data_IF_263093181008
#
_entry.id   IF_263093181008
#
_cell.length_a   1.000
_cell.length_b   1.000
_cell.length_c   1.000
_cell.angle_alpha   90.00
_cell.angle_beta   90.00
_cell.angle_gamma   90.00
#
_symmetry.space_group_name_H-M   'P 1'
#
loop_
_entity.id
_entity.type
_entity.pdbx_description
1 polymer ?
#
# COMPACT_ATOMS: atom_id res chain seq x y z
N UNK A 1 -9.37 -7.76 18.22
CA UNK A 1 -9.95 -6.51 17.29
C UNK A 1 -8.81 -6.55 16.35
N UNK A 2 -8.53 -6.90 15.02
CA UNK A 2 -7.87 -6.54 14.19
C UNK A 2 -8.01 -5.36 13.90
N UNK A 3 -6.80 -3.72 14.21
CA UNK A 3 -7.11 -2.87 13.15
C UNK A 3 -6.67 -2.65 12.20
N UNK A 4 -7.71 -2.62 11.10
CA UNK A 4 -7.25 -2.08 9.93
C UNK A 4 -6.04 -0.71 9.73
N UNK A 5 -5.01 -1.30 9.22
CA UNK A 5 -3.69 -0.74 8.93
C UNK A 5 -3.43 0.04 7.71
N UNK A 6 -3.80 1.24 8.03
CA UNK A 6 -3.89 2.53 6.47
C UNK A 6 -2.42 3.39 6.53
N UNK A 7 -2.13 3.49 5.06
CA UNK A 7 -1.24 4.13 4.68
C UNK A 7 -1.27 5.39 3.60
N UNK A 8 -0.65 6.48 4.39
CA UNK A 8 -0.86 8.01 3.92
C UNK A 8 0.41 8.00 2.87
N UNK A 9 -0.25 8.65 1.52
CA UNK A 9 1.04 8.79 0.51
C UNK A 9 0.26 10.27 0.17
N UNK A 10 1.78 10.99 0.25
CA UNK A 10 1.69 12.33 -0.32
C UNK A 10 2.75 12.30 -1.67
N UNK A 11 1.15 13.00 -2.32
CA UNK A 11 1.63 13.29 -3.98
C UNK A 11 2.09 14.62 -4.02
N UNK A 12 2.61 14.81 -4.82
CA UNK A 12 3.02 16.21 -5.83
C UNK A 12 2.28 16.07 -7.10
N UNK A 13 1.35 17.23 -7.59
CA UNK A 13 0.72 17.15 -8.81
C UNK A 13 1.80 18.09 -9.78
N UNK A 14 1.90 17.88 -10.74
CA UNK A 14 2.62 18.44 -11.81
C UNK A 14 1.70 18.88 -13.02
N UNK A 15 1.44 19.89 -12.92
CA UNK A 15 0.16 20.32 -14.49
C UNK A 15 1.43 20.91 -15.37
N UNK A 16 0.96 20.22 -17.05
CA UNK A 16 1.97 20.57 -18.15
C UNK A 16 0.94 21.55 -18.55
N UNK A 17 -0.37 21.82 -18.78
CA UNK A 17 -1.12 22.38 -19.83
C UNK A 17 -1.04 23.84 -18.76
N UNK A 18 -0.41 25.21 -19.06
CA UNK A 18 -0.36 26.23 -18.54
C UNK A 18 -0.99 26.69 -19.28
N UNK A 19 -2.65 26.71 -19.16
CA UNK A 19 -3.41 27.80 -19.95
C UNK A 19 -3.96 29.33 -19.15
N UNK A 20 -3.16 30.27 -19.47
CA UNK A 20 -3.30 31.75 -19.01
C UNK A 20 -3.19 32.20 -17.05
N UNK A 21 -2.65 32.72 -17.01
CA UNK A 21 -1.38 33.13 -15.61
C UNK A 21 -2.58 34.01 -14.49
N UNK A 22 -3.73 33.97 -14.09
CA UNK A 22 -4.70 34.71 -13.07
C UNK A 22 -5.61 33.89 -12.16
N UNK A 23 -5.79 32.34 -12.68
CA UNK A 23 -6.66 31.69 -11.88
C UNK A 23 -5.55 30.33 -10.71
N UNK A 24 -5.77 29.71 -9.57
CA UNK A 24 -5.01 29.26 -9.07
C UNK A 24 -5.32 28.23 -9.84
N UNK A 25 -4.69 27.59 -10.45
CA UNK A 25 -5.35 26.71 -11.50
C UNK A 25 -5.60 24.89 -10.75
N UNK A 26 -3.95 25.02 -9.88
CA UNK A 26 -4.70 23.71 -8.62
C UNK A 26 -5.75 23.83 -8.53
N UNK A 27 -6.46 24.61 -7.91
CA UNK A 27 -7.83 24.61 -7.04
C UNK A 27 -9.42 24.56 -8.34
N UNK A 28 -8.75 24.60 -9.45
CA UNK A 28 -9.66 23.84 -10.56
C UNK A 28 -9.54 22.38 -10.57
N UNK A 29 -8.66 22.36 -10.57
CA UNK A 29 -8.36 20.20 -11.14
C UNK A 29 -8.45 19.72 -9.59
N UNK A 30 -7.33 20.05 -8.94
CA UNK A 30 -7.22 19.19 -8.10
C UNK A 30 -8.67 19.29 -6.77
N UNK A 31 -9.78 18.95 -7.49
CA UNK A 31 -10.53 19.02 -6.73
C UNK A 31 -10.72 16.79 -6.30
N UNK A 32 -11.05 16.79 -5.25
CA UNK A 32 -11.31 15.80 -4.36
C UNK A 32 -12.73 14.24 -6.01
N UNK A 33 -13.56 14.87 -5.98
CA UNK A 33 -14.36 14.16 -6.99
C UNK A 33 -13.48 14.11 -8.27
N UNK A 34 -12.81 15.06 -9.14
CA UNK A 34 -12.48 14.74 -10.20
C UNK A 34 -10.85 13.72 -9.84
N UNK A 35 -10.25 13.73 -8.91
CA UNK A 35 -9.30 12.81 -8.52
C UNK A 35 -9.53 11.66 -8.43
N UNK A 36 -10.71 11.32 -7.88
CA UNK A 36 -11.57 10.07 -7.68
C UNK A 36 -11.77 9.21 -8.23
N UNK A 37 -12.47 9.95 -9.68
CA UNK A 37 -13.20 9.76 -10.87
C UNK A 37 -11.93 9.50 -11.59
N UNK A 38 -10.62 9.66 -11.74
CA UNK A 38 -9.87 9.32 -12.20
C UNK A 38 -8.76 8.33 -11.87
N UNK A 39 -8.88 8.12 -10.47
CA UNK A 39 -8.39 6.95 -9.57
C UNK A 39 -9.00 5.97 -9.79
N UNK A 40 -10.43 5.64 -10.30
CA UNK A 40 -11.48 5.20 -10.32
C UNK A 40 -11.43 4.15 -11.87
N UNK A 41 -10.96 5.01 -12.71
CA UNK A 41 -11.06 4.94 -14.45
C UNK A 41 -9.53 4.27 -14.40
N UNK A 42 -8.53 4.54 -14.02
CA UNK A 42 -6.64 3.68 -14.09
C UNK A 42 -6.88 2.57 -13.39
N UNK A 43 -7.60 2.47 -11.92
CA UNK A 43 -7.55 0.99 -11.30
C UNK A 43 -8.46 0.24 -12.43
N UNK A 44 -9.48 0.51 -13.03
CA UNK A 44 -10.09 -0.57 -13.86
C UNK A 44 -9.46 -0.71 -15.28
N UNK A 45 -8.90 0.30 -15.71
CA UNK A 45 -7.69 0.08 -17.04
C UNK A 45 -6.85 -1.25 -16.39
N UNK A 46 -5.81 -0.66 -15.23
CA UNK A 46 -4.90 -1.50 -15.20
C UNK A 46 -5.31 -2.79 -14.46
N UNK A 47 -6.14 -2.86 -13.82
CA UNK A 47 -6.23 -4.00 -12.85
C UNK A 47 -8.03 -4.65 -13.32
N UNK A 48 -8.65 -4.41 -14.11
CA UNK A 48 -9.81 -4.57 -14.85
C UNK A 48 -11.35 -4.28 -13.66
N UNK A 49 -12.71 -4.31 -14.04
CA UNK A 49 -13.52 -3.87 -13.23
C UNK A 49 -13.32 -4.11 -11.79
N UNK A 50 -13.80 -5.10 -11.91
CA UNK A 50 -13.95 -5.97 -10.06
C UNK A 50 -12.81 -5.34 -9.21
N UNK A 51 -11.22 -5.59 -9.57
CA UNK A 51 -10.46 -5.35 -8.98
C UNK A 51 -9.86 -4.11 -8.57
N UNK A 52 -10.26 -3.30 -9.82
CA UNK A 52 -10.11 -1.69 -9.83
C UNK A 52 -10.61 -1.05 -9.11
N UNK A 53 -12.21 -1.64 -9.02
CA UNK A 53 -13.40 -0.88 -8.13
C UNK A 53 -12.88 -1.18 -6.52
N UNK A 54 -12.28 -2.27 -6.41
CA UNK A 54 -11.98 -2.90 -5.10
C UNK A 54 -10.71 -2.52 -4.69
N UNK A 55 -9.91 -1.78 -5.43
CA UNK A 55 -8.48 -0.98 -4.97
C UNK A 55 -9.03 0.62 -5.15
N UNK A 56 -9.75 1.27 -5.82
CA UNK A 56 -9.90 2.64 -5.86
C UNK A 56 -10.65 3.16 -4.52
N UNK A 57 -11.91 2.18 -4.46
CA UNK A 57 -12.70 2.41 -3.21
C UNK A 57 -11.93 1.88 -1.77
N UNK A 58 -10.82 1.56 -1.88
CA UNK A 58 -9.85 1.55 -0.77
C UNK A 58 -9.18 3.20 -0.51
N UNK A 59 -9.31 4.09 -1.48
CA UNK A 59 -8.12 4.98 -1.76
C UNK A 59 -9.27 6.19 -1.39
N UNK A 60 -8.66 7.01 -0.36
CA UNK A 60 -9.44 8.14 -0.17
C UNK A 60 -8.62 9.46 -0.30
N UNK A 61 -9.26 10.84 -0.86
CA UNK A 61 -8.15 11.95 -0.48
C UNK A 61 -8.59 12.42 0.59
N UNK A 62 -7.43 12.76 1.69
CA UNK A 62 -7.96 12.85 3.18
C UNK A 62 -7.27 14.68 2.61
N UNK A 63 -6.81 15.37 1.74
CA UNK A 63 -6.40 16.79 2.50
C UNK A 63 -5.78 16.63 0.62
N UNK A 64 -5.80 18.40 0.48
CA UNK A 64 -5.44 18.55 -0.42
C UNK A 64 -4.86 20.11 -0.39
N UNK A 65 -3.62 20.57 -0.71
CA UNK A 65 -2.73 21.62 -0.75
C UNK A 65 -2.70 22.30 -2.14
N UNK A 66 -3.53 23.04 -2.33
CA UNK A 66 -3.79 23.80 -3.80
C UNK A 66 -2.09 24.56 -4.20
N UNK A 67 -2.17 25.24 -2.83
CA UNK A 67 -1.05 25.85 -3.14
C UNK A 67 0.78 25.35 -3.06
N UNK A 68 0.71 24.39 -2.77
CA UNK A 68 2.09 23.62 -2.98
C UNK A 68 1.81 22.13 -3.71
N UNK A 69 0.40 22.37 -4.58
CA UNK A 69 -0.01 21.20 -5.59
C UNK A 69 -0.07 19.70 -4.60
N UNK A 70 -0.43 19.63 -3.43
CA UNK A 70 0.37 18.50 -2.84
C UNK A 70 -1.06 17.58 -2.28
N UNK A 71 -1.17 16.49 -2.41
CA UNK A 71 -2.36 15.57 -2.30
C UNK A 71 -1.77 14.76 -1.18
N UNK A 72 -2.90 14.65 -0.21
CA UNK A 72 -2.60 13.72 1.09
C UNK A 72 -3.66 12.28 0.75
N UNK A 73 -3.06 11.09 -0.02
CA UNK A 73 -4.35 9.73 0.25
C UNK A 73 -3.96 9.00 1.15
N UNK A 74 -4.92 8.43 1.68
CA UNK A 74 -5.02 7.95 2.45
C UNK A 74 -5.72 6.29 1.46
N UNK A 75 -4.96 4.85 1.94
CA UNK A 75 -5.16 3.81 1.22
C UNK A 75 -5.11 2.77 2.28
N UNK A 76 -5.68 1.22 2.15
CA UNK A 76 -5.27 0.37 3.22
C UNK A 76 -4.19 -0.11 2.17
N UNK A 77 -3.05 -0.47 4.19
CA UNK A 77 -2.01 -1.31 3.67
C UNK A 77 -1.31 -2.57 2.86
N UNK A 78 -2.45 -3.72 2.23
CA UNK A 78 -2.67 -4.52 1.52
C UNK A 78 -2.59 -3.76 0.30
N UNK A 79 -3.01 -2.60 -0.20
CA UNK A 79 -3.06 -2.36 -1.74
C UNK A 79 -2.41 -0.73 -1.62
N UNK A 80 -1.04 -1.40 -1.21
CA UNK A 80 -0.18 -0.27 -0.95
C UNK A 80 0.11 0.07 -2.45
N UNK A 81 0.91 -0.83 -3.13
CA UNK A 81 1.49 -1.18 -4.58
C UNK A 81 0.93 -0.55 -5.32
N UNK A 82 -0.75 -0.95 -5.79
CA UNK A 82 -1.74 -1.05 -6.14
C UNK A 82 -1.67 0.33 -6.45
N UNK A 83 -2.00 1.10 -5.30
CA UNK A 83 -2.22 2.92 -5.59
C UNK A 83 -1.17 3.12 -5.76
N UNK A 84 0.15 2.70 -5.51
CA UNK A 84 1.22 3.89 -6.20
C UNK A 84 1.55 3.78 -7.54
N UNK A 85 1.11 2.49 -7.96
CA UNK A 85 0.87 2.51 -9.42
C UNK A 85 0.12 3.26 -10.38
N UNK A 86 -1.37 3.17 -9.44
CA UNK A 86 -2.58 4.11 -10.34
C UNK A 86 -1.95 5.74 -10.29
N UNK A 87 -1.77 5.48 -9.12
CA UNK A 87 -0.93 7.03 -8.55
C UNK A 87 0.13 7.73 -9.69
N UNK A 88 0.46 6.89 -9.91
CA UNK A 88 1.80 6.76 -10.68
C UNK A 88 1.11 6.99 -12.49
N UNK A 89 0.39 6.40 -12.90
CA UNK A 89 0.23 6.51 -14.81
C UNK A 89 -0.99 7.15 -14.61
N UNK A 90 -1.55 8.11 -13.65
CA UNK A 90 -2.97 9.22 -13.72
C UNK A 90 -1.91 10.03 -14.39
N UNK A 91 -2.08 10.59 -15.45
CA UNK A 91 -1.42 11.81 -16.57
C UNK A 91 -2.11 12.40 -16.78
N UNK A 92 -3.54 12.52 -16.68
CA UNK A 92 -4.69 13.38 -17.06
C UNK A 92 -5.91 13.26 -15.84
N UNK A 93 -6.22 14.47 -15.63
CA UNK A 93 -7.32 15.33 -15.14
C UNK A 93 -8.25 15.60 -15.71
N UNK A 94 -9.39 14.99 -16.17
CA UNK A 94 -10.70 16.43 -17.21
C UNK A 94 -10.10 16.74 -18.42
N UNK A 95 -9.61 17.79 -18.82
CA UNK A 95 -8.88 17.78 -20.22
C UNK A 95 -7.66 18.24 -19.91
N UNK A 96 -6.71 17.90 -19.09
CA UNK A 96 -5.93 18.73 -18.31
C UNK A 96 -4.42 17.37 -18.39
N UNK A 97 -3.56 18.04 -18.62
CA UNK A 97 -2.01 16.87 -18.29
C UNK A 97 -1.76 17.17 -17.03
N UNK A 98 -1.52 16.17 -16.42
CA UNK A 98 -1.01 16.18 -14.88
C UNK A 98 -0.04 14.96 -14.54
N UNK A 99 0.64 15.00 -13.99
CA UNK A 99 2.15 13.88 -13.53
C UNK A 99 2.13 13.86 -11.90
N UNK A 100 1.74 12.88 -11.33
CA UNK A 100 1.74 12.49 -9.95
C UNK A 100 3.34 12.00 -9.29
N UNK A 101 3.87 12.91 -8.73
CA UNK A 101 5.25 12.42 -8.14
C UNK A 101 4.85 12.33 -6.61
N UNK A 102 4.97 10.89 -6.38
CA UNK A 102 4.84 10.24 -4.86
C UNK A 102 6.36 11.23 -4.40
N UNK A 103 5.53 11.82 -3.20
CA UNK A 103 6.84 12.70 -2.24
C UNK A 103 7.60 11.81 -0.91
N UNK A 104 6.35 11.19 -0.68
CA UNK A 104 6.52 10.61 1.01
C UNK A 104 4.98 9.46 1.10
N UNK A 105 5.71 8.15 1.72
CA UNK A 105 4.54 7.16 1.76
C UNK A 105 4.86 7.20 3.47
N UNK A 106 3.71 7.15 4.36
CA UNK A 106 3.81 7.17 6.05
C UNK A 106 3.19 5.86 6.64
N UNK A 107 3.36 5.65 7.62
CA UNK A 107 2.91 4.51 8.60
C UNK A 107 1.84 4.86 9.35
N UNK A 108 1.67 6.21 9.42
CA UNK A 108 0.88 6.83 10.62
C UNK A 108 0.33 8.48 9.95
N UNK A 109 -0.57 9.28 9.84
CA UNK A 109 -1.36 10.02 9.78
C UNK A 109 -0.15 11.26 10.50
N UNK A 110 -0.07 11.15 11.30
CA UNK A 110 1.06 11.91 12.17
C UNK A 110 2.69 12.13 11.48
N UNK A 111 3.36 11.11 11.03
CA UNK A 111 4.30 11.30 10.03
C UNK A 111 4.03 12.05 8.99
N UNK A 112 3.17 11.75 8.53
CA UNK A 112 2.38 12.33 6.91
C UNK A 112 2.23 14.13 7.20
N UNK A 113 1.43 14.29 8.32
CA UNK A 113 1.18 15.69 8.83
C UNK A 113 2.99 16.46 9.40
N UNK A 114 3.84 15.97 10.13
CA UNK A 114 4.73 16.14 10.00
C UNK A 114 6.06 16.25 8.76
N UNK A 115 5.64 15.76 7.94
CA UNK A 115 6.21 15.99 6.51
C UNK A 115 5.64 17.12 6.03
N UNK A 116 4.45 17.31 5.71
CA UNK A 116 4.17 18.42 5.07
C UNK A 116 4.45 19.61 5.92
N UNK A 117 3.93 19.68 7.32
CA UNK A 117 4.53 20.83 8.22
C UNK A 117 5.72 21.39 7.84
N UNK A 118 6.72 20.44 7.86
CA UNK A 118 7.80 20.52 7.17
C UNK A 118 8.33 21.03 6.28
N UNK A 119 7.25 20.86 5.20
CA UNK A 119 7.66 21.73 3.37
C UNK A 119 6.60 22.84 3.63
N UNK A 120 5.95 23.03 4.66
CA UNK A 120 5.38 24.52 4.45
C UNK A 120 6.76 25.30 5.38
N UNK A 121 6.97 24.99 6.18
CA UNK A 121 7.68 25.81 6.72
C UNK A 121 9.33 25.92 6.24
N UNK A 122 9.58 25.03 5.33
CA UNK A 122 10.76 25.28 4.71
C UNK A 122 10.38 26.56 3.43
N UNK A 123 8.89 26.04 2.53
CA UNK A 123 8.52 27.27 2.02
C UNK A 123 8.67 28.60 2.46
N UNK A 124 7.73 28.72 3.39
CA UNK A 124 7.70 30.24 4.34
C UNK A 124 9.09 30.92 4.89
N UNK A 125 9.77 29.47 5.20
CA UNK A 125 11.40 29.97 5.43
C UNK A 125 12.06 30.53 4.35
N UNK A 126 12.23 30.09 3.21
CA UNK A 126 13.02 30.80 1.87
C UNK A 126 11.61 31.96 1.68
N UNK A 127 10.10 32.17 1.93
CA UNK A 127 9.41 33.44 1.79
C UNK A 127 10.20 34.68 2.49
N UNK A 128 10.77 34.34 4.26
CA UNK A 128 11.16 35.55 4.88
C UNK A 128 12.71 35.50 4.37
N UNK A 129 13.01 35.19 3.45
CA UNK A 129 14.56 35.66 2.98
C UNK A 129 14.08 36.93 2.47
N UNK A 130 13.32 36.43 1.81
CA UNK A 130 13.02 38.18 0.77
C UNK A 130 12.50 38.93 1.82
N UNK A 131 12.79 40.56 1.66
CA UNK A 131 12.83 41.60 2.60
C UNK A 131 11.11 41.79 2.43
N UNK A 132 10.93 42.90 3.55
CA UNK A 132 9.04 43.00 4.03
C UNK A 132 8.60 43.46 2.64
N UNK A 133 8.79 44.26 1.87
CA UNK A 133 8.26 44.65 0.66
C UNK A 133 7.57 43.52 -0.05
N UNK A 134 8.25 42.22 -0.09
CA UNK A 134 7.90 41.35 -0.73
C UNK A 134 6.52 40.13 -0.05
N UNK A 135 7.08 40.69 0.78
CA UNK A 135 5.89 39.49 2.05
C UNK A 135 4.54 40.81 1.80
N UNK A 136 4.49 42.01 2.18
CA UNK A 136 3.48 42.77 1.93
C UNK A 136 2.69 42.49 0.77
N UNK A 137 3.45 42.40 -0.62
CA UNK A 137 2.54 42.05 -1.70
C UNK A 137 2.24 40.76 -1.89
N UNK A 138 2.37 39.57 -0.85
CA UNK A 138 1.83 38.26 -0.87
C UNK A 138 1.12 38.20 0.21
N UNK A 139 0.91 38.53 1.29
CA UNK A 139 -0.11 38.91 2.08
C UNK A 139 -1.41 39.07 1.93
N UNK A 140 -1.81 40.09 0.77
CA UNK A 140 -2.63 40.30 0.11
C UNK A 140 -3.71 38.87 -0.59
N UNK A 141 -2.60 38.30 -1.39
CA UNK A 141 -3.89 37.54 -2.27
C UNK A 141 -3.72 35.65 -2.03
N UNK A 142 -3.37 35.44 -0.75
CA UNK A 142 -3.34 33.57 -0.49
C UNK A 142 -4.00 33.75 0.75
N UNK A 143 -5.18 32.79 0.75
CA UNK A 143 -5.90 32.29 2.01
C UNK A 143 -5.14 31.10 2.64
N UNK A 144 -4.04 30.60 2.11
CA UNK A 144 -3.86 29.56 2.00
C UNK A 144 -3.01 30.11 3.77
N UNK A 145 -2.19 31.02 4.23
CA UNK A 145 -1.68 31.99 4.99
C UNK A 145 -2.31 32.29 6.62
N UNK A 146 -3.68 32.28 6.21
CA UNK A 146 -4.49 31.99 7.23
C UNK A 146 -4.69 30.60 8.00
N UNK A 147 -5.18 29.54 6.68
CA UNK A 147 -5.39 28.29 7.62
C UNK A 147 -3.85 27.92 7.99
N UNK A 148 -2.52 28.33 7.36
CA UNK A 148 -1.16 27.89 8.61
C UNK A 148 -1.57 28.28 9.92
N UNK A 149 -1.96 29.56 9.81
CA UNK A 149 -2.25 30.21 10.90
C UNK A 149 -2.98 29.49 12.31
N UNK A 150 -4.27 29.47 11.49
CA UNK A 150 -5.58 28.09 12.52
C UNK A 150 -5.04 27.36 12.48
N UNK A 151 -4.33 26.11 11.50
CA UNK A 151 -3.48 25.02 11.98
C UNK A 151 -2.48 25.13 13.20
N UNK A 152 -1.31 26.31 13.30
CA UNK A 152 -0.78 26.30 14.01
C UNK A 152 -1.59 26.97 15.47
N UNK A 153 -2.40 27.49 15.47
CA UNK A 153 -3.31 27.89 16.82
C UNK A 153 -3.83 26.24 17.03
N UNK A 154 -4.13 25.12 16.27
CA UNK A 154 -3.96 23.76 16.97
C UNK A 154 -3.01 22.69 17.63
N UNK A 155 -1.77 23.66 16.79
CA UNK A 155 -0.80 22.65 17.35
C UNK A 155 -0.09 23.90 18.62
N UNK A 156 -0.42 24.76 18.97
CA UNK A 156 -0.20 25.53 19.81
C UNK A 156 -0.55 25.24 21.15
N UNK A 157 -1.12 24.18 21.27
CA UNK A 157 -0.81 23.33 23.01
C UNK A 157 0.57 22.66 23.19
N UNK A 158 1.30 22.86 22.40
CA UNK A 158 2.40 22.91 22.91
C UNK A 158 3.86 23.04 21.71
N UNK A 159 3.80 24.41 21.44
CA UNK A 159 4.43 25.11 20.69
C UNK A 159 5.59 26.14 21.74
N UNK A 160 4.69 26.37 22.83
CA UNK A 160 5.19 26.72 23.94
C UNK A 160 6.08 26.34 24.82
N UNK A 161 5.91 24.78 24.72
CA UNK A 161 6.54 23.89 25.65
C UNK A 161 7.61 23.67 25.14
N UNK A 162 7.66 23.45 23.56
CA UNK A 162 9.56 23.57 23.10
C UNK A 162 9.85 24.23 23.01
N UNK A 163 9.31 25.67 22.14
CA UNK A 163 10.45 26.75 22.92
C UNK A 163 10.93 26.90 24.28
N UNK A 164 10.04 26.67 25.33
CA UNK A 164 10.46 26.54 26.65
C UNK A 164 11.24 25.65 27.09
N UNK A 165 11.82 24.56 25.94
CA UNK A 165 12.84 23.00 26.20
C UNK A 165 13.80 23.43 24.82
N UNK A 166 13.38 24.38 24.13
CA UNK A 166 14.74 24.46 23.30
C UNK A 166 15.35 25.83 23.66
N UNK A 167 15.12 26.73 24.84
CA UNK A 167 15.96 28.11 25.32
C UNK A 167 16.61 27.42 26.18
N UNK A 168 17.01 26.25 26.70
CA UNK A 168 18.33 26.21 27.62
C UNK A 168 19.39 25.63 27.09
N UNK A 169 19.80 25.83 25.52
CA UNK A 169 21.03 25.00 24.91
C UNK A 169 21.14 26.90 23.83
N UNK A 170 21.90 28.23 24.28
CA UNK A 170 21.98 29.30 23.61
C UNK A 170 23.49 29.70 24.23
N UNK A 171 24.52 29.20 23.90
CA UNK A 171 25.97 29.74 24.47
C UNK A 171 26.48 30.37 22.71
N UNK A 172 26.76 31.48 22.70
CA UNK A 172 26.54 32.25 21.01
C UNK A 172 27.79 31.30 20.58
N UNK A 173 27.91 31.87 19.02
CA UNK A 173 28.65 31.95 18.00
C UNK A 173 29.88 32.95 17.91
N UNK A 174 31.26 32.80 18.76
CA UNK A 174 32.02 33.77 18.81
C UNK A 174 33.45 32.96 18.35
N UNK A 175 34.33 33.37 17.81
CA UNK A 175 35.88 32.68 18.00
C UNK A 175 36.27 31.52 18.86
N UNK A 176 37.02 31.07 17.32
CA UNK A 176 37.71 29.39 17.48
C UNK A 176 38.37 29.70 15.95
N UNK A 177 39.77 30.44 16.08
CA UNK A 177 40.78 30.28 15.02
C UNK A 177 40.92 29.09 15.33
N UNK A 178 41.50 27.98 14.78
CA UNK A 178 42.47 27.04 14.65
C UNK A 178 42.05 25.73 15.21
N UNK A 179 40.99 24.80 14.16
CA UNK A 179 41.87 23.12 14.38
C UNK A 179 41.49 22.83 12.76
N UNK A 180 42.81 22.21 12.62
CA UNK A 180 43.08 21.87 11.45
C UNK A 180 41.87 20.90 10.94
N UNK A 181 41.87 20.52 9.26
CA UNK A 181 40.88 19.65 8.26
C UNK A 181 41.67 18.27 8.95
N UNK A 182 40.34 17.36 9.82
CA UNK A 182 40.13 16.16 9.89
C UNK A 182 39.33 15.57 9.05
N UNK A 183 39.67 14.80 7.84
CA UNK A 183 38.59 13.96 7.18
C UNK A 183 37.85 13.38 8.06
N UNK A 184 36.97 13.19 8.32
CA UNK A 184 36.29 12.49 9.35
C UNK A 184 34.96 10.81 8.27
N UNK A 185 35.48 9.89 8.53
CA UNK A 185 35.06 8.43 7.90
C UNK A 185 33.64 8.55 7.79
N UNK A 186 33.04 8.27 6.61
CA UNK A 186 31.89 7.40 6.66
C UNK A 186 32.22 5.93 8.00
N UNK A 187 31.28 5.69 8.88
CA UNK A 187 30.95 4.76 8.98
C UNK A 187 29.93 4.38 9.91
N UNK A 188 28.54 3.89 9.15
CA UNK A 188 27.87 2.96 9.47
C UNK A 188 26.41 3.09 10.48
N UNK A 189 25.74 4.11 10.50
CA UNK A 189 24.43 3.81 11.15
C UNK A 189 23.96 2.49 10.82
N UNK A 190 24.31 1.47 11.14
CA UNK A 190 23.11 0.12 11.28
C UNK A 190 21.88 0.43 11.92
N UNK A 191 21.14 1.06 11.22
CA UNK A 191 19.77 0.71 11.12
C UNK A 191 19.14 -0.08 9.93
N UNK A 192 18.78 -1.14 10.67
CA UNK A 192 19.26 -2.21 9.40
C UNK A 192 16.93 -1.62 8.41
N UNK A 193 17.34 -0.92 7.66
CA UNK A 193 16.67 -0.71 6.65
C UNK A 193 15.73 -2.04 6.02
N UNK A 194 14.84 -3.27 6.81
CA UNK A 194 14.13 -4.03 5.94
C UNK A 194 14.17 -4.03 4.39
N UNK A 195 14.28 -3.92 3.80
CA UNK A 195 13.96 -3.83 2.11
C UNK A 195 12.92 -4.88 2.18
N UNK A 196 11.99 -4.86 1.91
CA UNK A 196 11.21 -5.82 2.10
C UNK A 196 10.99 -6.37 0.40
N UNK A 197 12.03 -7.40 0.61
CA UNK A 197 12.11 -8.42 -0.15
C UNK A 197 11.52 -9.34 -0.49
N UNK A 198 10.55 -9.85 -1.82
CA UNK A 198 10.05 -10.33 -2.18
C UNK A 198 10.93 -12.09 -2.38
N UNK A 199 11.28 -13.48 -1.68
CA UNK A 199 11.90 -14.17 -1.82
C UNK A 199 11.95 -14.76 -3.63
N UNK A 200 13.11 -15.10 -4.17
CA UNK A 200 13.01 -15.73 -5.26
C UNK A 200 11.73 -16.54 -5.25
N UNK A 201 11.61 -17.63 -4.62
CA UNK A 201 10.49 -18.59 -5.09
C UNK A 201 8.97 -17.77 -4.94
N UNK A 202 9.21 -17.15 -4.54
CA UNK A 202 7.69 -15.98 -4.42
C UNK A 202 7.77 -15.12 -5.11
N UNK A 203 8.72 -14.75 -6.07
CA UNK A 203 8.58 -13.95 -7.32
C UNK A 203 8.12 -14.90 -8.30
N UNK A 204 8.74 -16.33 -8.43
CA UNK A 204 8.80 -17.02 -9.40
C UNK A 204 7.27 -17.68 -9.23
N UNK A 205 6.71 -18.05 -8.01
CA UNK A 205 5.69 -18.48 -8.60
C UNK A 205 4.13 -17.50 -8.72
N UNK A 206 4.41 -16.40 -8.49
CA UNK A 206 4.11 -14.97 -8.52
C UNK A 206 3.79 -14.64 -10.17
N UNK A 207 4.97 -14.47 -10.91
CA UNK A 207 5.25 -14.51 -12.01
C UNK A 207 4.30 -15.84 -13.13
N UNK A 208 5.16 -16.85 -12.25
CA UNK A 208 4.64 -17.90 -13.47
C UNK A 208 3.87 -18.82 -12.55
N UNK A 209 2.25 -18.43 -12.57
CA UNK A 209 1.79 -18.91 -11.20
C UNK A 209 1.13 -20.50 -12.02
N UNK A 210 1.24 -21.91 -11.13
CA UNK A 210 1.36 -23.07 -12.03
C UNK A 210 -0.44 -23.50 -11.25
N UNK A 211 -0.96 -23.96 -12.73
CA UNK A 211 -2.15 -24.47 -12.06
C UNK A 211 -3.40 -23.61 -11.70
N UNK A 212 -3.21 -22.73 -12.78
CA UNK A 212 -4.55 -21.48 -12.19
C UNK A 212 -5.43 -21.95 -13.35
N UNK A 213 -7.06 -22.00 -12.90
CA UNK A 213 -7.64 -22.88 -13.01
C UNK A 213 -8.96 -23.13 -12.32
N UNK A 214 -9.70 -23.70 -12.65
CA UNK A 214 -11.51 -24.15 -12.42
C UNK A 214 -11.80 -25.92 -12.86
N UNK A 215 -11.96 -26.27 -12.28
CA UNK A 215 -12.29 -27.95 -12.37
C UNK A 215 -13.97 -27.25 -12.26
N UNK A 216 -14.93 -28.74 -13.15
CA UNK A 216 -16.23 -28.18 -12.86
C UNK A 216 -16.99 -28.44 -11.64
N UNK A 217 -17.79 -27.76 -11.22
CA UNK A 217 -18.59 -27.93 -10.16
C UNK A 217 -19.20 -29.22 -9.78
N UNK A 218 -19.65 -29.82 -10.87
CA UNK A 218 -20.88 -30.77 -10.98
C UNK A 218 -20.09 -31.92 -10.86
N UNK A 219 -18.75 -32.12 -10.81
CA UNK A 219 -17.88 -33.70 -10.75
C UNK A 219 -17.84 -33.75 -9.45
N UNK A 220 -18.44 -35.10 -9.12
CA UNK A 220 -18.33 -35.60 -7.63
C UNK A 220 -16.73 -35.89 -7.48
N UNK A 221 -16.26 -35.77 -8.10
CA UNK A 221 -14.43 -36.23 -7.91
C UNK A 221 -13.83 -34.90 -7.41
N UNK A 222 -14.56 -34.07 -7.42
CA UNK A 222 -14.03 -32.50 -7.19
C UNK A 222 -14.27 -32.24 -5.96
N UNK A 223 -13.09 -31.53 -5.18
CA UNK A 223 -13.51 -31.02 -3.78
C UNK A 223 -13.08 -29.78 -4.12
N UNK A 224 -14.24 -28.76 -3.63
CA UNK A 224 -13.85 -27.10 -3.77
C UNK A 224 -14.10 -26.60 -2.56
N UNK A 225 -13.24 -25.62 -2.16
CA UNK A 225 -13.11 -24.53 -1.21
C UNK A 225 -13.01 -23.59 -1.90
N UNK A 226 -13.70 -22.28 -0.89
CA UNK A 226 -13.12 -21.23 -1.32
C UNK A 226 -13.18 -20.91 0.32
N UNK A 227 -12.23 -19.80 0.84
CA UNK A 227 -11.89 -19.76 2.08
C UNK A 227 -11.03 -18.51 2.04
N UNK A 228 -11.41 -17.21 2.92
CA UNK A 228 -10.69 -15.93 2.97
C UNK A 228 -11.02 -15.10 3.92
N UNK A 229 -9.90 -13.86 4.53
CA UNK A 229 -10.00 -13.66 5.33
C UNK A 229 -10.61 -12.30 5.42
N UNK A 230 -11.73 -11.23 5.70
CA UNK A 230 -11.23 -10.15 5.58
C UNK A 230 -11.11 -9.16 6.00
N UNK A 231 -10.25 -9.36 7.24
CA UNK A 231 -8.96 -8.26 7.71
C UNK A 231 -7.86 -8.34 6.60
N UNK A 232 -7.34 -9.50 5.86
CA UNK A 232 -6.39 -9.48 4.95
C UNK A 232 -6.97 -8.74 3.18
N UNK A 233 -8.07 -9.37 2.72
CA UNK A 233 -8.86 -9.23 1.51
C UNK A 233 -8.07 -10.21 0.94
N UNK A 234 -7.45 -11.63 1.40
CA UNK A 234 -7.07 -12.32 0.31
C UNK A 234 -8.14 -13.11 0.41
N UNK A 235 -8.83 -14.01 -0.44
CA UNK A 235 -9.87 -14.81 -1.22
C UNK A 235 -9.01 -16.15 -1.73
N UNK A 236 -8.95 -17.38 -1.31
CA UNK A 236 -8.60 -18.23 -2.51
C UNK A 236 -9.42 -19.12 -2.54
N UNK A 237 -10.11 -19.84 -3.73
CA UNK A 237 -10.80 -20.91 -4.53
C UNK A 237 -9.59 -21.88 -4.72
N UNK A 238 -9.71 -22.96 -3.94
CA UNK A 238 -8.81 -24.48 -4.48
C UNK A 238 -9.86 -25.33 -4.63
N UNK A 239 -9.87 -26.03 -5.43
CA UNK A 239 -10.49 -27.21 -6.41
C UNK A 239 -9.46 -28.46 -6.58
N UNK A 240 -9.56 -29.54 -5.43
CA UNK A 240 -9.13 -30.75 -5.64
C UNK A 240 -9.56 -31.87 -6.30
N UNK A 241 -8.82 -32.60 -7.28
CA UNK A 241 -9.72 -33.86 -8.04
C UNK A 241 -9.40 -34.94 -7.58
N UNK A 242 -9.58 -35.94 -6.93
CA UNK A 242 -9.31 -37.08 -6.27
C UNK A 242 -10.30 -38.48 -6.86
N UNK A 243 -8.99 -39.46 -7.44
CA UNK A 243 -9.14 -40.84 -7.30
C UNK A 243 -8.46 -41.89 -6.38
N UNK A 244 -9.04 -42.90 -6.15
CA UNK A 244 -8.67 -43.77 -5.47
C UNK A 244 -8.03 -43.16 -4.21
N UNK A 245 -8.41 -42.45 -3.21
CA UNK A 245 -8.13 -41.53 -2.41
C UNK A 245 -6.73 -41.03 -2.58
N UNK A 246 -5.92 -40.47 -3.50
CA UNK A 246 -5.36 -39.90 -4.13
C UNK A 246 -5.74 -38.40 -5.22
N UNK A 247 -4.70 -37.59 -4.63
CA UNK A 247 -5.52 -36.27 -5.23
C UNK A 247 -4.43 -36.28 -6.90
N UNK A 248 -5.10 -36.59 -8.14
CA UNK A 248 -4.68 -36.49 -9.37
C UNK A 248 -4.13 -35.05 -9.89
N UNK A 249 -5.15 -34.68 -9.64
CA UNK A 249 -4.96 -32.60 -9.95
C UNK A 249 -5.48 -31.55 -9.14
N UNK A 250 -4.92 -30.87 -9.25
CA UNK A 250 -5.39 -29.46 -8.29
C UNK A 250 -5.32 -28.17 -8.82
N UNK A 251 -6.26 -27.42 -9.01
CA UNK A 251 -6.49 -25.63 -10.15
C UNK A 251 -6.64 -25.20 -8.62
N UNK A 252 -6.52 -23.87 -8.60
CA UNK A 252 -6.81 -22.78 -7.97
C UNK A 252 -7.17 -21.43 -8.80
N UNK A 253 -7.86 -20.66 -7.97
CA UNK A 253 -8.00 -19.16 -8.49
C UNK A 253 -7.73 -18.42 -7.42
N UNK A 254 -7.27 -17.21 -7.00
CA UNK A 254 -6.67 -16.22 -6.03
C UNK A 254 -7.12 -15.10 -5.93
N UNK A 255 -7.46 -13.78 -5.25
CA UNK A 255 -7.66 -12.61 -4.70
C UNK A 255 -6.76 -12.51 -3.66
N UNK A 256 -5.58 -11.91 -4.04
CA UNK A 256 -4.84 -11.36 -2.91
C UNK A 256 -3.32 -11.04 -2.95
N UNK A 257 -2.31 -10.71 -2.27
CA UNK A 257 -1.39 -9.77 -2.53
C UNK A 257 -0.34 -11.13 -2.97
N UNK A 258 0.85 -10.75 -3.67
CA UNK A 258 1.67 -11.70 -4.37
C UNK A 258 2.07 -12.79 -3.29
N UNK A 259 2.24 -12.91 -2.49
CA UNK A 259 2.45 -14.00 -1.44
C UNK A 259 1.41 -15.25 -1.42
N UNK A 260 0.46 -14.42 -1.45
CA UNK A 260 -1.34 -15.59 -1.57
C UNK A 260 -1.01 -15.99 -2.38
N UNK A 261 -0.88 -15.13 -3.71
CA UNK A 261 -0.46 -16.29 -5.18
C UNK A 261 0.04 -17.17 -5.13
N UNK A 262 1.50 -16.89 -4.94
CA UNK A 262 2.84 -17.78 -5.00
C UNK A 262 2.26 -19.13 -3.70
N UNK A 263 1.58 -18.87 -2.73
CA UNK A 263 1.40 -19.73 -1.84
C UNK A 263 0.34 -20.62 -2.22
N UNK A 264 -0.45 -20.20 -2.74
CA UNK A 264 -1.75 -21.23 -3.52
C UNK A 264 -1.12 -22.09 -4.98
N UNK A 265 -0.40 -21.05 -5.71
CA UNK A 265 0.51 -21.70 -6.43
C UNK A 265 1.02 -23.29 -6.28
N UNK A 266 1.94 -22.95 -4.98
CA UNK A 266 2.86 -24.09 -4.52
C UNK A 266 1.98 -24.82 -4.07
N UNK A 267 0.93 -24.75 -3.05
CA UNK A 267 0.52 -25.34 -2.78
C UNK A 267 -0.30 -26.58 -4.04
N UNK A 268 -0.98 -25.80 -4.76
CA UNK A 268 -1.86 -26.77 -6.24
C UNK A 268 -0.68 -27.92 -6.35
N UNK A 269 0.97 -27.65 -6.33
CA UNK A 269 2.20 -28.53 -6.71
C UNK A 269 2.35 -29.30 -5.77
N UNK A 270 2.39 -29.17 -4.94
CA UNK A 270 2.92 -30.24 -3.76
C UNK A 270 1.63 -31.41 -3.10
N UNK A 271 0.26 -30.89 -3.14
CA UNK A 271 -0.52 -31.12 -3.03
C UNK A 271 -0.79 -32.93 -4.24
N UNK A 272 -0.87 -32.72 -5.26
CA UNK A 272 -0.50 -33.84 -6.57
C UNK A 272 0.40 -34.66 -6.35
N UNK A 273 -0.67 -35.88 -6.77
CA UNK A 273 0.27 -37.49 -6.04
C UNK A 273 0.15 -37.92 -4.41
N UNK A 274 -0.16 -36.53 -3.53
CA UNK A 274 -0.56 -36.82 -2.27
C UNK A 274 -2.02 -37.33 -1.84
N UNK A 275 -2.08 -38.82 -1.23
CA UNK A 275 -3.20 -39.10 -0.47
C UNK A 275 -3.70 -38.19 -0.05
N UNK A 276 -5.00 -38.36 0.70
CA UNK A 276 -6.02 -37.19 1.45
C UNK A 276 -5.60 -37.07 2.90
N UNK A 277 -4.90 -37.78 3.35
CA UNK A 277 -4.45 -37.84 4.58
C UNK A 277 -2.95 -37.34 4.88
N UNK A 278 -2.24 -37.61 3.56
CA UNK A 278 -0.62 -36.26 3.91
C UNK A 278 -1.06 -35.07 3.04
N UNK A 279 -1.75 -35.17 2.32
CA UNK A 279 -2.33 -33.13 2.25
C UNK A 279 -3.13 -32.78 3.10
N UNK A 280 -3.38 -33.84 4.32
CA UNK A 280 -4.03 -32.88 5.41
C UNK A 280 -3.03 -33.14 6.26
N UNK A 281 -2.07 -33.48 6.43
CA UNK A 281 -1.36 -33.14 7.34
C UNK A 281 0.57 -31.76 6.69
N UNK A 282 -0.26 -31.19 5.67
CA UNK A 282 0.77 -30.53 5.11
C UNK A 282 0.16 -29.36 5.89
N UNK A 283 1.34 -28.65 6.83
CA UNK A 283 1.29 -27.40 7.52
C UNK A 283 1.54 -25.90 6.96
N UNK A 284 1.18 -24.78 7.35
CA UNK A 284 1.58 -23.47 6.78
C UNK A 284 2.75 -23.66 7.28
N UNK A 285 3.48 -23.73 7.80
CA UNK A 285 5.25 -23.68 8.35
C UNK A 285 5.93 -24.29 7.08
N UNK A 286 5.57 -25.21 6.50
CA UNK A 286 6.22 -26.23 5.41
C UNK A 286 6.20 -25.22 4.27
N UNK A 287 5.06 -24.69 4.08
CA UNK A 287 4.67 -23.61 3.14
C UNK A 287 5.50 -21.86 3.22
N UNK A 288 5.34 -21.83 4.43
CA UNK A 288 6.18 -20.70 4.80
C UNK A 288 7.89 -20.26 4.71
N UNK A 289 7.48 -21.78 5.39
CA UNK A 289 9.87 -21.89 4.98
C UNK A 289 10.59 -22.06 3.82
N UNK A 290 9.17 -23.04 2.45
CA UNK A 290 9.79 -22.94 1.17
C UNK A 290 9.65 -21.34 0.86
N UNK A 291 8.34 -21.18 0.47
CA UNK A 291 8.14 -19.63 -0.17
C UNK A 291 9.28 -18.57 0.97
N UNK A 292 9.70 -18.92 2.03
CA UNK A 292 10.41 -17.78 2.62
C UNK A 292 9.84 -16.31 2.92
N UNK A 293 8.67 -16.64 3.69
CA UNK A 293 7.52 -15.89 3.85
C UNK A 293 8.03 -15.10 4.78
N UNK A 294 8.38 -13.22 4.92
CA UNK A 294 8.68 -12.88 5.80
C UNK A 294 7.23 -13.01 7.42
N UNK A 295 7.68 -13.07 8.44
CA UNK A 295 6.76 -12.61 9.29
C UNK A 295 5.52 -12.52 9.68
N UNK A 296 5.42 -11.38 8.68
CA UNK A 296 4.12 -10.22 8.32
C UNK A 296 3.33 -10.93 7.36
N UNK A 297 3.94 -11.80 6.18
CA UNK A 297 3.15 -12.97 5.32
C UNK A 297 2.74 -14.28 5.61
N UNK A 298 3.05 -14.56 6.76
CA UNK A 298 2.56 -15.84 7.23
C UNK A 298 1.08 -16.16 7.32
N UNK A 299 0.39 -14.84 7.46
CA UNK A 299 -0.97 -15.45 6.76
C UNK A 299 -1.56 -16.00 5.33
N UNK A 300 -0.39 -16.10 4.76
CA UNK A 300 -1.15 -16.11 3.41
C UNK A 300 -0.33 -17.95 3.54
N UNK A 301 0.01 -18.13 4.05
CA UNK A 301 0.51 -20.19 4.27
C UNK A 301 -0.46 -20.77 4.91
N UNK A 302 -0.97 -20.36 6.04
CA UNK A 302 -2.13 -20.60 6.72
C UNK A 302 -3.48 -20.60 5.78
N UNK A 303 -3.33 -19.25 5.42
CA UNK A 303 -4.62 -19.21 4.23
C UNK A 303 -4.81 -20.68 3.12
N UNK A 304 -3.68 -20.74 2.75
CA UNK A 304 -3.58 -22.02 1.91
C UNK A 304 -4.02 -23.25 2.18
N UNK A 305 -3.25 -23.84 3.25
CA UNK A 305 -3.07 -25.37 4.08
C UNK A 305 -4.86 -24.92 4.56
N UNK A 306 -5.61 -23.62 5.15
CA UNK A 306 -6.71 -23.84 5.30
C UNK A 306 -7.64 -24.36 3.93
N UNK A 307 -7.20 -23.71 3.11
CA UNK A 307 -7.95 -23.99 1.54
C UNK A 307 -7.99 -25.50 1.38
N UNK A 308 -6.89 -26.33 1.47
CA UNK A 308 -6.28 -27.53 1.13
C UNK A 308 -7.50 -28.61 2.27
N UNK A 309 -7.38 -28.61 3.49
CA UNK A 309 -7.93 -28.78 4.36
C UNK A 309 -9.88 -28.98 4.27
N UNK A 310 -10.39 -27.38 3.52
CA UNK A 310 -11.60 -27.55 3.32
C UNK A 310 -11.88 -28.18 2.01
N UNK A 311 -11.11 -28.19 1.18
CA UNK A 311 -11.57 -28.64 0.11
C UNK A 311 -11.49 -30.41 -0.33
N UNK A 312 -10.56 -30.98 0.76
CA UNK A 312 -10.41 -32.24 0.33
C UNK A 312 -11.69 -32.83 1.69
N UNK A 313 -11.98 -32.07 2.77
CA UNK A 313 -13.59 -32.02 3.54
C UNK A 313 -14.98 -32.15 2.31
N UNK A 314 -14.69 -31.09 1.63
CA UNK A 314 -15.87 -31.34 0.49
C UNK A 314 -15.90 -32.50 0.03
N UNK A 315 -15.06 -32.77 -0.66
CA UNK A 315 -14.83 -34.07 -1.01
C UNK A 315 -15.39 -35.46 -0.13
N UNK A 316 -15.02 -34.94 0.79
CA UNK A 316 -15.27 -36.14 1.89
C UNK A 316 -16.86 -36.20 2.23
N UNK A 317 -17.40 -35.40 2.44
CA UNK A 317 -19.04 -35.16 2.57
C UNK A 317 -20.09 -35.33 1.53
N UNK A 318 -19.38 -34.67 0.00
CA UNK A 318 -20.39 -35.33 -1.05
C UNK A 318 -19.87 -36.81 -1.26
N UNK A 319 -19.26 -37.35 -0.87
CA UNK A 319 -19.09 -38.71 -0.67
C UNK A 319 -19.61 -39.68 0.41
N UNK A 320 -19.60 -39.30 1.50
CA UNK A 320 -20.47 -39.38 2.38
C UNK A 320 -21.82 -39.55 2.35
N UNK A 321 -22.15 -38.67 1.47
CA UNK A 321 -24.13 -38.45 1.40
C UNK A 321 -24.12 -39.28 0.25
N UNK A 322 -23.28 -39.82 -0.45
CA UNK A 322 -23.76 -41.01 -1.44
C UNK A 322 -23.46 -42.51 -1.03
N UNK A 323 -22.94 -42.58 0.18
CA UNK A 323 -23.13 -43.71 0.73
C UNK A 323 -24.31 -43.98 1.64
N UNK A 324 -24.85 -43.15 1.96
CA UNK A 324 -26.17 -43.14 2.62
C UNK A 324 -28.01 -43.22 1.94
N UNK A 325 -27.38 -43.16 0.76
CA UNK A 325 -28.83 -42.93 -0.44
C UNK A 325 -28.44 -44.52 -0.93
#
# INVERSE_FOLDING_TARGET
>A
MARVKNRWIIVRAEISDKKNSQVNYYELILKDTLIKTEVEKTAELLFGFLQGKFISNSITVQFIISTEALVLFQCKRCFIEETLIILRFINKIQNTNVKFEVKQVSGTLHQARRYILTKILDSLTQLSLLGPSAIEKIQANKPSVKLVVASMRYANLRLADLINRLSVVRTPLATIHGIKSTSFSQNGVKGATQIRYYSPEVKEHFNNPRNVGSFDKDDPSVGTAIVGKAACGDVIKLQVKIKDNCIEDACFKTFGCGSAIASSSYVTEIVKGKTCQEALAIKNTDISDKLNLPPVKIHCSLLAEDAVKHAIKDYLNKNKAKKDE
#
